data_IF_840225209345
#
_entry.id   IF_840225209345
#
_cell.length_a   1.000
_cell.length_b   1.000
_cell.length_c   1.000
_cell.angle_alpha   90.00
_cell.angle_beta   90.00
_cell.angle_gamma   90.00
#
_symmetry.space_group_name_H-M   'P 1'
#
loop_
_entity.id
_entity.type
_entity.pdbx_description
1 polymer ?
#
# COMPACT_ATOMS: atom_id res chain seq x y z
N UNK A 1 20.88 -8.90 14.74
CA UNK A 1 20.79 -9.44 12.77
C UNK A 1 19.63 -8.78 12.46
N UNK A 2 19.86 -7.05 11.51
CA UNK A 2 19.02 -6.81 10.59
C UNK A 2 19.30 -7.52 9.10
N UNK A 3 17.61 -7.90 8.85
CA UNK A 3 17.49 -8.23 7.78
C UNK A 3 15.86 -8.04 7.46
N UNK A 4 15.68 -7.33 7.16
CA UNK A 4 14.43 -7.61 6.25
C UNK A 4 15.18 -8.52 5.66
N UNK A 5 14.51 -9.48 5.69
CA UNK A 5 14.61 -10.70 4.05
C UNK A 5 13.53 -11.05 4.55
N UNK A 6 12.81 -10.55 3.13
CA UNK A 6 12.26 -11.35 2.53
C UNK A 6 13.16 -11.85 2.20
N UNK A 7 13.45 -13.55 2.90
CA UNK A 7 14.14 -14.39 2.91
C UNK A 7 13.12 -15.64 2.03
N UNK A 8 11.98 -15.22 1.02
CA UNK A 8 11.81 -15.15 0.11
C UNK A 8 12.32 -15.01 -1.23
N UNK A 9 12.78 -16.01 -1.73
CA UNK A 9 13.35 -15.59 -3.53
C UNK A 9 12.06 -15.25 -4.07
N UNK A 10 11.14 -14.03 -3.79
CA UNK A 10 10.18 -13.80 -4.71
C UNK A 10 10.30 -12.12 -4.69
N UNK A 11 10.54 -11.85 -6.15
CA UNK A 11 10.65 -10.56 -6.53
C UNK A 11 9.13 -10.10 -7.04
N UNK A 12 8.25 -9.50 -6.45
CA UNK A 12 7.01 -9.26 -6.75
C UNK A 12 6.86 -8.08 -7.40
N UNK A 13 6.68 -7.51 -8.56
CA UNK A 13 6.39 -6.69 -9.19
C UNK A 13 4.64 -6.15 -9.53
N UNK A 14 4.41 -5.29 -8.81
CA UNK A 14 2.93 -5.02 -9.03
C UNK A 14 2.70 -3.58 -10.18
N UNK A 15 2.18 -4.64 -11.75
CA UNK A 15 2.12 -4.11 -12.51
C UNK A 15 0.57 -2.84 -12.33
N UNK A 16 0.35 -2.24 -13.16
CA UNK A 16 -0.80 -1.34 -13.29
C UNK A 16 -1.18 -1.39 -14.59
N UNK A 17 -2.67 -2.07 -15.35
CA UNK A 17 -2.71 -2.00 -15.93
C UNK A 17 -3.97 -0.71 -16.68
N UNK A 18 -3.83 0.28 -16.24
CA UNK A 18 -4.75 1.44 -16.63
C UNK A 18 -4.64 2.13 -17.77
N UNK A 19 -5.27 2.22 -19.01
CA UNK A 19 -5.83 2.69 -20.62
C UNK A 19 -5.58 3.78 -20.54
N UNK A 20 -5.75 4.57 -19.54
CA UNK A 20 -6.26 6.07 -20.20
C UNK A 20 -5.03 7.22 -20.15
N UNK A 21 -3.78 6.63 -19.82
CA UNK A 21 -2.17 8.03 -20.43
C UNK A 21 -2.13 8.30 -21.88
N UNK A 22 -2.20 8.97 -22.55
CA UNK A 22 -2.22 8.57 -24.08
C UNK A 22 -0.49 8.69 -23.90
N UNK A 23 0.60 9.20 -22.62
CA UNK A 23 1.83 8.95 -22.81
C UNK A 23 2.41 8.95 -21.16
N UNK A 24 3.33 8.25 -20.89
CA UNK A 24 3.81 8.04 -20.11
C UNK A 24 4.94 8.80 -19.66
N UNK A 25 5.06 9.94 -18.55
CA UNK A 25 6.40 10.66 -18.34
C UNK A 25 7.45 10.03 -18.28
N UNK A 26 8.21 10.81 -19.31
CA UNK A 26 9.75 10.67 -19.74
C UNK A 26 10.85 9.60 -17.88
N UNK A 27 10.17 10.68 -17.09
CA UNK A 27 10.80 10.31 -16.16
C UNK A 27 10.57 8.86 -15.18
N UNK A 28 9.25 8.58 -15.86
CA UNK A 28 8.64 6.70 -15.55
C UNK A 28 8.90 5.64 -16.19
N UNK A 29 9.58 6.30 -17.43
CA UNK A 29 9.98 4.71 -18.32
C UNK A 29 11.32 4.44 -17.74
N UNK A 30 10.96 2.62 -17.71
CA UNK A 30 12.29 2.41 -17.18
C UNK A 30 13.06 2.11 -19.05
N UNK A 31 14.59 1.89 -18.73
CA UNK A 31 15.52 1.27 -19.85
C UNK A 31 14.75 0.03 -20.48
N UNK A 32 15.06 -0.07 -21.23
CA UNK A 32 14.55 -1.15 -22.23
C UNK A 32 14.63 -2.54 -21.62
N UNK A 33 15.83 -3.05 -21.04
CA UNK A 33 16.11 -4.37 -20.50
C UNK A 33 16.28 -3.97 -18.74
N UNK A 34 15.23 -3.23 -18.54
CA UNK A 34 14.43 -3.23 -17.50
C UNK A 34 12.87 -3.08 -17.28
N UNK A 35 12.29 -3.20 -18.49
CA UNK A 35 11.09 -3.02 -18.52
C UNK A 35 10.55 -4.54 -18.82
N UNK A 36 9.29 -4.72 -17.81
CA UNK A 36 8.75 -5.75 -17.61
C UNK A 36 8.35 -6.68 -19.20
N UNK A 37 8.89 -7.80 -19.68
CA UNK A 37 7.94 -8.73 -20.01
C UNK A 37 6.88 -8.95 -20.34
N UNK A 38 5.90 -8.69 -20.04
CA UNK A 38 4.51 -9.10 -19.73
C UNK A 38 3.62 -9.89 -20.14
N UNK A 39 4.11 -10.35 -21.62
CA UNK A 39 3.85 -11.43 -22.58
C UNK A 39 4.62 -13.05 -22.31
N UNK A 40 5.66 -12.82 -21.39
CA UNK A 40 6.32 -14.07 -20.79
C UNK A 40 5.84 -14.51 -19.23
N UNK A 41 4.49 -13.92 -18.68
CA UNK A 41 4.73 -14.08 -17.66
C UNK A 41 3.23 -15.12 -17.81
N UNK A 42 3.68 -16.05 -16.80
CA UNK A 42 2.79 -17.41 -17.13
C UNK A 42 1.53 -17.08 -15.96
N UNK A 43 0.56 -17.55 -15.67
CA UNK A 43 -0.54 -18.09 -14.40
C UNK A 43 0.16 -19.12 -13.89
N UNK A 44 0.01 -18.69 -11.99
CA UNK A 44 0.22 -19.40 -11.38
C UNK A 44 -1.10 -19.97 -10.15
N UNK A 45 -1.79 -21.02 -10.61
CA UNK A 45 -3.00 -21.29 -9.50
C UNK A 45 -3.46 -22.03 -8.74
N UNK A 46 -2.28 -22.73 -8.48
CA UNK A 46 -2.13 -23.68 -7.30
C UNK A 46 -1.76 -22.72 -5.65
N UNK A 47 -1.78 -21.63 -5.28
CA UNK A 47 -1.33 -21.28 -4.22
C UNK A 47 -2.54 -21.40 -2.99
N UNK A 48 -1.33 -21.86 -1.81
CA UNK A 48 -2.22 -22.24 -0.62
C UNK A 48 -3.66 -21.10 -0.36
N UNK A 49 -4.67 -21.17 -0.23
CA UNK A 49 -6.21 -20.21 0.18
C UNK A 49 -6.09 -20.58 1.54
N UNK A 50 -5.84 -19.70 2.52
CA UNK A 50 -5.78 -19.59 3.52
C UNK A 50 -7.45 -19.08 4.06
N UNK A 51 -8.78 -19.55 4.89
CA UNK A 51 -9.41 -18.44 5.52
C UNK A 51 -8.79 -18.61 6.83
N UNK A 52 -9.49 -16.99 7.42
CA UNK A 52 -8.81 -17.09 9.03
C UNK A 52 -10.19 -17.34 10.36
N UNK A 53 -11.10 -17.97 9.49
CA UNK A 53 -11.73 -18.99 10.79
C UNK A 53 -10.97 -19.94 10.99
N UNK A 54 -10.19 -20.59 10.19
CA UNK A 54 -9.15 -22.18 10.04
C UNK A 54 -8.17 -21.39 11.58
N UNK A 55 -7.86 -20.07 11.15
CA UNK A 55 -6.61 -19.98 12.32
C UNK A 55 -7.02 -20.26 14.04
N UNK A 56 -8.23 -20.52 14.38
CA UNK A 56 -8.49 -20.60 15.94
C UNK A 56 -9.19 -21.97 15.71
N UNK A 57 -9.14 -23.59 16.25
CA UNK A 57 -9.70 -24.39 16.86
C UNK A 57 -8.70 -25.68 16.47
N UNK A 58 -9.47 -26.36 16.51
CA UNK A 58 -8.89 -28.11 15.99
C UNK A 58 -8.41 -28.31 14.80
N UNK A 59 -8.43 -27.24 14.07
CA UNK A 59 -7.38 -27.53 12.54
C UNK A 59 -6.13 -26.65 12.23
N UNK A 60 -6.01 -25.97 13.72
CA UNK A 60 -4.94 -25.18 13.51
C UNK A 60 -3.66 -25.61 12.94
N UNK A 61 -3.37 -27.13 14.20
CA UNK A 61 -2.21 -27.67 13.86
C UNK A 61 -1.84 -28.05 12.31
N UNK A 62 -3.14 -28.11 11.30
CA UNK A 62 -2.62 -29.23 10.29
C UNK A 62 -2.37 -27.83 9.00
N UNK A 63 -3.36 -26.61 9.67
CA UNK A 63 -2.96 -25.30 8.69
C UNK A 63 -1.43 -24.73 8.71
N UNK A 64 -0.72 -24.97 9.75
CA UNK A 64 0.65 -24.39 10.37
C UNK A 64 1.49 -24.97 9.52
N UNK A 65 0.89 -26.54 9.44
CA UNK A 65 1.94 -27.37 8.29
C UNK A 65 1.69 -26.80 6.84
N UNK A 66 0.59 -26.61 6.71
CA UNK A 66 0.17 -25.96 5.04
C UNK A 66 0.93 -24.84 4.86
N UNK A 67 0.75 -23.90 5.95
CA UNK A 67 1.23 -22.30 5.62
C UNK A 67 3.02 -23.04 5.85
N UNK A 68 3.36 -23.19 6.21
CA UNK A 68 5.05 -23.64 6.54
C UNK A 68 5.38 -24.20 5.25
N UNK A 69 4.58 -24.87 4.83
CA UNK A 69 5.29 -25.69 3.19
C UNK A 69 4.77 -24.81 2.05
N UNK A 70 3.86 -24.19 1.97
CA UNK A 70 3.71 -23.25 1.03
C UNK A 70 4.91 -21.81 1.23
N UNK A 71 5.03 -21.55 2.63
CA UNK A 71 6.27 -20.84 2.15
C UNK A 71 7.24 -21.26 2.02
N UNK A 72 7.31 -22.63 1.78
CA UNK A 72 9.30 -23.34 1.78
C UNK A 72 9.08 -23.45 0.59
N UNK A 73 7.55 -23.66 -0.32
CA UNK A 73 7.60 -23.75 -2.25
C UNK A 73 7.44 -23.12 -2.55
N UNK A 74 6.04 -21.73 -2.52
CA UNK A 74 5.92 -20.72 -3.02
C UNK A 74 6.54 -19.11 -2.64
N UNK A 75 6.61 -19.68 -1.45
CA UNK A 75 7.05 -18.40 -0.78
C UNK A 75 6.09 -17.45 -0.42
N UNK A 76 5.04 -17.54 -0.66
CA UNK A 76 3.68 -17.13 -0.36
C UNK A 76 2.26 -18.00 -0.44
N UNK A 77 0.85 -17.14 0.61
CA UNK A 77 -0.08 -17.77 0.28
C UNK A 77 -0.95 -16.59 0.25
N UNK A 78 -2.08 -16.83 -0.08
CA UNK A 78 -3.29 -15.59 0.16
C UNK A 78 -4.05 -16.44 1.72
N UNK A 79 -4.84 -14.90 1.64
CA UNK A 79 -5.74 -15.47 2.62
C UNK A 79 -7.15 -14.46 2.53
N UNK A 80 -8.06 -15.25 3.18
CA UNK A 80 -9.64 -14.99 2.35
C UNK A 80 -10.34 -14.46 4.12
N UNK A 81 -11.45 -13.54 3.57
CA UNK A 81 -12.67 -13.18 4.47
C UNK A 81 -12.15 -12.07 5.19
N UNK A 82 -10.95 -11.84 6.03
CA UNK A 82 -10.98 -10.49 7.36
C UNK A 82 -10.48 -9.29 6.82
N UNK A 83 -10.06 -9.28 5.36
CA UNK A 83 -9.36 -7.79 4.67
C UNK A 83 -10.50 -7.39 4.19
N UNK A 84 -11.82 -7.83 3.84
CA UNK A 84 -12.97 -7.52 2.67
C UNK A 84 -13.86 -6.55 3.22
N UNK A 85 -13.49 -6.97 4.51
CA UNK A 85 -14.96 -5.62 5.22
C UNK A 85 -13.86 -3.92 5.33
N UNK A 86 -12.79 -4.48 6.13
CA UNK A 86 -12.13 -3.22 6.21
C UNK A 86 -11.77 -2.38 5.11
N UNK A 87 -11.28 -3.61 4.19
CA UNK A 87 -10.87 -2.78 3.09
C UNK A 87 -12.13 -1.98 2.02
N UNK A 88 -13.45 -2.56 2.07
CA UNK A 88 -14.72 -2.07 1.98
C UNK A 88 -14.71 -0.52 2.05
N UNK A 89 -15.03 -0.48 3.44
CA UNK A 89 -15.22 0.15 4.41
C UNK A 89 -14.00 1.25 4.37
N UNK A 90 -13.05 1.35 4.20
CA UNK A 90 -11.99 2.46 3.84
C UNK A 90 -12.18 2.86 2.26
N UNK A 91 -12.65 1.75 1.71
CA UNK A 91 -12.40 2.23 -0.03
C UNK A 91 -14.06 3.12 0.05
N UNK A 92 -15.14 3.17 0.68
CA UNK A 92 -16.17 4.05 0.40
C UNK A 92 -15.97 5.03 1.27
N UNK A 93 -15.22 5.36 2.70
CA UNK A 93 -14.46 6.53 2.73
C UNK A 93 -14.04 7.06 2.01
N UNK A 94 -12.87 6.52 1.29
CA UNK A 94 -11.78 7.25 0.15
C UNK A 94 -12.93 8.23 -0.65
N UNK A 95 -13.59 7.53 -1.42
CA UNK A 95 -14.67 7.89 -2.51
C UNK A 95 -15.31 9.19 -1.96
N UNK A 96 -15.60 9.34 -1.12
CA UNK A 96 -16.09 10.15 -0.51
C UNK A 96 -15.24 11.71 -0.02
N UNK A 97 -14.18 11.27 0.96
CA UNK A 97 -12.68 11.86 0.71
C UNK A 97 -12.83 12.70 -0.62
N UNK A 98 -12.56 11.91 -1.65
CA UNK A 98 -12.13 12.24 -3.04
C UNK A 98 -13.26 13.51 -3.86
N UNK A 99 -14.27 13.07 -2.87
CA UNK A 99 -15.51 14.27 -3.84
C UNK A 99 -15.35 15.56 -2.61
N UNK A 100 -15.15 15.21 -1.55
CA UNK A 100 -15.19 16.72 -0.59
C UNK A 100 -13.97 17.61 -0.60
N UNK A 101 -12.61 16.70 -1.65
CA UNK A 101 -11.55 17.17 -1.94
C UNK A 101 -11.97 17.76 -3.26
N UNK A 102 -12.23 17.19 -4.13
CA UNK A 102 -12.50 17.88 -5.34
C UNK A 102 -13.18 19.04 -5.36
N UNK A 103 -14.15 19.52 -4.62
CA UNK A 103 -14.52 20.61 -3.82
C UNK A 103 -13.79 21.64 -3.44
N UNK A 104 -12.91 21.10 -2.47
CA UNK A 104 -12.17 22.02 -1.88
C UNK A 104 -10.77 22.58 -2.82
N UNK A 105 -10.67 22.05 -4.37
CA UNK A 105 -10.31 22.47 -4.74
C UNK A 105 -10.17 23.04 -6.15
N UNK A 106 -11.67 23.22 -5.94
CA UNK A 106 -12.56 24.22 -6.75
C UNK A 106 -13.41 23.65 -8.13
N UNK A 107 -12.91 22.13 -8.54
CA UNK A 107 -13.47 21.26 -9.12
C UNK A 107 -14.77 20.73 -9.48
N UNK A 108 -15.56 20.30 -10.26
CA UNK A 108 -16.80 19.57 -10.60
C UNK A 108 -16.40 18.64 -8.83
N UNK A 109 -17.67 18.25 -8.23
CA UNK A 109 -18.02 17.74 -6.99
C UNK A 109 -17.12 16.31 -6.77
N UNK A 110 -17.17 15.44 -8.43
CA UNK A 110 -16.64 14.41 -8.37
C UNK A 110 -15.28 14.38 -9.25
N UNK A 111 -14.65 15.30 -9.71
CA UNK A 111 -13.64 15.38 -10.60
C UNK A 111 -12.74 14.01 -10.51
N UNK A 112 -11.97 14.15 -8.83
CA UNK A 112 -11.32 13.40 -8.35
C UNK A 112 -11.41 11.52 -8.46
N UNK A 113 -12.87 11.27 -8.17
CA UNK A 113 -13.01 10.14 -8.64
C UNK A 113 -13.32 9.61 -9.88
N UNK A 114 -13.38 10.54 -10.87
CA UNK A 114 -13.61 10.44 -12.37
C UNK A 114 -12.19 10.37 -12.52
N UNK A 115 -11.19 10.77 -12.63
CA UNK A 115 -9.67 10.80 -12.95
C UNK A 115 -9.18 9.64 -12.45
N UNK A 116 -9.39 8.99 -11.34
CA UNK A 116 -9.38 8.02 -11.20
C UNK A 116 -9.43 6.76 -11.23
N UNK A 117 -10.78 7.06 -12.25
CA UNK A 117 -11.71 5.83 -12.76
C UNK A 117 -11.29 4.46 -12.06
N UNK A 118 -10.03 3.89 -13.15
CA UNK A 118 -9.89 2.56 -12.35
C UNK A 118 -9.40 2.48 -11.43
N UNK A 119 -10.24 3.01 -9.51
CA UNK A 119 -8.83 2.68 -8.35
C UNK A 119 -8.55 1.05 -8.02
N UNK A 120 -6.90 1.66 -7.76
CA UNK A 120 -6.12 0.74 -7.26
C UNK A 120 -6.51 0.84 -5.78
N UNK A 121 -6.84 -0.14 -5.01
CA UNK A 121 -6.59 -0.06 -3.43
C UNK A 121 -5.78 -1.39 -3.08
N UNK A 122 -4.44 -0.81 -2.56
CA UNK A 122 -3.89 -1.54 -1.47
C UNK A 122 -3.82 -1.51 -0.49
N UNK A 123 -3.37 -1.91 0.76
CA UNK A 123 -3.43 -2.07 1.99
C UNK A 123 -2.08 -2.81 2.32
N UNK A 124 -1.66 -2.33 3.04
CA UNK A 124 -0.20 -2.24 4.11
C UNK A 124 -0.42 -2.53 5.12
N UNK A 125 0.28 -3.53 6.26
CA UNK A 125 -0.22 -4.15 7.32
C UNK A 125 1.47 -3.91 7.39
N UNK A 126 1.80 -2.68 8.53
CA UNK A 126 3.41 -2.68 8.80
C UNK A 126 3.17 -3.06 10.43
N UNK A 127 4.44 -3.95 10.37
CA UNK A 127 4.88 -4.08 11.96
C UNK A 127 5.93 -3.78 12.41
N UNK A 128 6.57 -2.81 13.45
CA UNK A 128 7.36 -2.68 13.64
C UNK A 128 7.99 -2.51 14.84
N UNK A 129 8.80 -4.04 15.64
CA UNK A 129 9.20 -4.54 16.73
C UNK A 129 10.16 -3.29 17.58
N UNK A 130 9.76 -3.40 19.29
CA UNK A 130 11.24 -2.75 19.70
C UNK A 130 12.52 -2.46 18.88
N UNK A 131 12.78 -1.78 18.83
CA UNK A 131 14.74 -1.03 18.34
C UNK A 131 15.06 -0.77 19.40
N UNK A 132 16.37 -1.29 19.35
CA UNK A 132 17.58 -1.05 20.92
C UNK A 132 18.19 0.36 20.67
N UNK A 133 18.30 0.71 19.46
CA UNK A 133 19.28 1.62 18.64
C UNK A 133 18.43 2.61 17.59
N UNK A 134 17.01 3.60 18.42
CA UNK A 134 16.34 3.45 17.46
C UNK A 134 16.44 4.91 16.48
N UNK A 135 17.89 5.85 17.16
CA UNK A 135 18.33 6.94 16.21
C UNK A 135 19.49 6.36 15.41
N UNK A 136 19.61 5.01 15.15
CA UNK A 136 20.54 4.98 14.42
C UNK A 136 19.80 3.92 12.86
N UNK A 137 18.60 3.59 12.87
CA UNK A 137 17.76 3.00 11.97
C UNK A 137 16.35 3.42 11.81
N UNK A 138 15.68 3.38 10.26
CA UNK A 138 14.28 3.93 10.60
C UNK A 138 13.08 2.50 10.44
N UNK A 139 12.19 2.80 10.62
CA UNK A 139 10.97 2.01 10.23
C UNK A 139 10.54 1.53 9.19
N UNK A 140 10.31 2.54 8.21
CA UNK A 140 10.63 3.04 6.59
C UNK A 140 11.93 4.14 6.90
N UNK A 141 12.59 4.30 5.67
CA UNK A 141 12.80 4.96 4.56
C UNK A 141 12.43 6.32 4.48
N UNK A 142 13.16 7.22 4.44
CA UNK A 142 12.26 8.97 4.08
C UNK A 142 12.34 8.13 2.48
N UNK A 143 10.69 8.79 1.86
CA UNK A 143 9.89 8.33 0.83
C UNK A 143 9.16 9.26 0.46
N UNK A 144 8.92 9.40 -1.05
CA UNK A 144 7.21 9.87 -0.97
C UNK A 144 6.25 9.02 -1.82
N UNK A 145 5.29 8.71 -1.39
CA UNK A 145 4.39 7.80 -1.77
C UNK A 145 3.86 7.70 -3.13
N UNK A 146 4.09 6.79 -3.89
CA UNK A 146 3.59 7.10 -5.28
C UNK A 146 2.07 7.26 -5.80
N UNK A 147 1.14 7.05 -4.43
CA UNK A 147 -0.44 6.99 -4.82
C UNK A 147 -0.92 8.02 -5.15
N UNK A 148 -2.14 7.98 -5.08
CA UNK A 148 -3.13 9.37 -5.41
C UNK A 148 -3.53 9.99 -4.04
N UNK A 149 -4.12 8.67 -2.95
CA UNK A 149 -4.50 9.20 -1.48
C UNK A 149 -4.02 8.11 -0.51
N UNK A 150 -4.10 8.42 0.42
CA UNK A 150 -3.31 7.37 1.28
C UNK A 150 -4.44 7.78 2.56
N UNK A 151 -4.69 6.91 3.39
CA UNK A 151 -6.01 6.75 4.45
C UNK A 151 -4.43 5.79 5.49
N UNK A 152 -3.92 6.17 6.49
CA UNK A 152 -2.72 5.56 7.52
C UNK A 152 -4.00 5.58 8.88
N UNK A 153 -3.89 4.20 9.13
CA UNK A 153 -4.53 3.83 10.73
C UNK A 153 -3.25 3.71 11.55
N UNK A 154 -2.89 4.89 12.59
CA UNK A 154 -1.88 4.67 13.48
C UNK A 154 -1.97 3.89 14.22
N UNK A 155 -1.63 2.87 14.82
CA UNK A 155 -1.38 2.43 16.31
C UNK A 155 -1.35 3.31 17.64
N UNK A 156 -1.13 2.97 18.96
CA UNK A 156 -1.15 3.83 20.01
C UNK A 156 0.18 4.15 20.61
N UNK A 157 1.56 3.93 19.25
CA UNK A 157 2.82 4.43 19.31
C UNK A 157 3.03 5.39 18.46
N UNK A 158 3.54 6.40 18.61
CA UNK A 158 4.14 7.39 18.06
C UNK A 158 5.05 7.07 17.11
N UNK A 159 5.27 7.24 16.03
CA UNK A 159 5.81 6.84 14.76
C UNK A 159 6.79 7.34 13.57
N UNK A 160 5.10 8.40 12.88
CA UNK A 160 5.00 8.93 11.65
C UNK A 160 5.53 10.07 12.12
N UNK A 161 6.81 10.51 11.03
CA UNK A 161 7.63 11.47 10.82
C UNK A 161 7.06 12.15 9.14
N UNK A 162 6.44 13.35 9.44
CA UNK A 162 6.64 14.75 8.05
C UNK A 162 7.38 15.39 8.26
N UNK A 163 8.23 15.46 6.60
CA UNK A 163 8.91 17.04 6.24
C UNK A 163 7.65 17.98 6.13
N UNK A 164 7.73 19.24 7.24
CA UNK A 164 6.93 20.37 6.67
C UNK A 164 8.13 21.45 6.91
N UNK A 165 7.97 22.08 6.25
CA UNK A 165 9.26 23.51 5.78
C UNK A 165 10.56 23.43 5.88
N UNK A 166 11.39 21.90 5.33
CA UNK A 166 12.45 21.66 5.95
C UNK A 166 12.54 20.63 7.29
N UNK A 167 11.74 21.16 7.83
CA UNK A 167 11.76 20.39 9.23
C UNK A 167 10.85 19.14 9.47
N UNK A 168 11.88 18.12 10.12
CA UNK A 168 11.05 16.46 10.26
C UNK A 168 10.20 17.10 11.55
N UNK A 169 8.59 16.66 11.49
CA UNK A 169 7.44 16.90 12.06
C UNK A 169 7.05 15.56 12.74
N UNK A 170 6.76 15.22 13.97
CA UNK A 170 6.08 14.21 14.91
C UNK A 170 4.69 14.31 14.62
N UNK A 171 3.77 13.00 13.62
CA UNK A 171 2.34 13.09 13.68
C UNK A 171 1.77 12.21 15.28
N UNK A 172 1.28 13.22 15.91
CA UNK A 172 0.69 12.30 17.06
C UNK A 172 -0.46 11.45 16.75
N UNK A 173 -0.24 9.78 17.12
CA UNK A 173 -1.88 9.44 16.74
C UNK A 173 -3.18 10.14 17.72
N UNK A 174 -4.16 10.28 17.16
CA UNK A 174 -5.43 10.38 17.51
C UNK A 174 -6.00 9.47 17.68
N UNK A 175 -6.50 8.76 18.72
CA UNK A 175 -7.75 7.38 18.89
C UNK A 175 -8.62 7.36 17.87
N UNK A 176 -8.83 6.58 17.07
CA UNK A 176 -9.75 6.61 15.82
C UNK A 176 -9.59 7.53 15.15
N UNK A 177 -8.46 8.10 14.43
CA UNK A 177 -8.63 8.61 13.66
C UNK A 177 -7.27 7.79 12.75
N UNK A 178 -7.49 8.82 11.66
CA UNK A 178 -6.82 8.38 10.06
C UNK A 178 -6.29 9.65 9.78
N UNK A 179 -4.76 9.54 9.68
CA UNK A 179 -3.78 10.34 8.96
C UNK A 179 -4.05 10.30 7.17
N UNK A 180 -4.86 11.14 6.65
CA UNK A 180 -4.65 11.38 5.15
C UNK A 180 -4.23 11.89 4.71
N UNK A 181 -3.12 11.44 3.56
CA UNK A 181 -2.00 12.22 2.40
C UNK A 181 -2.19 12.57 1.19
N UNK A 182 -2.16 13.33 1.03
CA UNK A 182 -2.18 13.88 -0.73
C UNK A 182 -0.95 13.68 -1.53
N UNK A 183 -0.91 12.77 -2.06
CA UNK A 183 0.69 12.34 -2.51
C UNK A 183 0.68 12.50 -4.16
N UNK A 184 1.76 12.39 -4.49
CA UNK A 184 2.45 12.94 -5.65
C UNK A 184 1.66 12.51 -6.87
N UNK A 185 0.76 11.71 -7.38
CA UNK A 185 0.04 11.50 -8.31
C UNK A 185 -1.03 12.93 -8.23
N UNK A 186 -1.59 13.50 -7.46
CA UNK A 186 -2.57 14.57 -7.61
C UNK A 186 -1.18 15.71 -7.98
N UNK A 187 0.14 16.08 -7.26
CA UNK A 187 0.90 16.64 -7.67
C UNK A 187 1.41 16.73 -8.77
N UNK A 188 1.31 15.52 -9.60
CA UNK A 188 1.71 15.63 -11.22
C UNK A 188 0.39 15.90 -12.14
N UNK A 189 -0.66 15.84 -11.85
CA UNK A 189 -2.03 16.65 -12.47
C UNK A 189 -1.79 18.21 -12.36
N UNK A 190 -0.91 18.73 -11.80
CA UNK A 190 -0.85 20.49 -11.40
C UNK A 190 -2.20 20.74 -10.21
N UNK A 191 -2.88 19.02 -9.61
CA UNK A 191 -4.09 19.82 -8.82
C UNK A 191 -3.78 20.70 -7.22
N UNK A 192 -2.55 20.16 -6.94
CA UNK A 192 -2.12 21.13 -5.86
C UNK A 192 -0.75 22.26 -6.37
N UNK A 193 -0.79 23.27 -5.61
CA UNK A 193 0.84 23.55 -5.45
C UNK A 193 1.32 23.37 -5.03
N UNK A 194 2.78 22.77 -5.76
CA UNK A 194 3.90 22.50 -5.48
C UNK A 194 4.59 22.98 -4.17
N UNK A 195 4.66 22.93 -2.99
CA UNK A 195 5.33 23.36 -1.95
C UNK A 195 6.69 23.58 -2.34
#
# INVERSE_FOLDING_TARGET
>A
KMLSIATGQVEAHLMSHGFNHLQVKEKYIFPPHQRPQISEVSHYDNILVVDFKDLEGSLRKRLVDRIKNSSDVDGFFQVKEVTGKYAKDIRALVLRLLVVISEALGQDFDYLNKTFDKHKQVMNINYYPPCPNPNLTFGVAPHSDPSGIIVLMQGDVSGLKVLKHGKRVTVEPIPNAFVVNLVDQLEVNHIFPTP
#
